data_IF_854004386076
#
_entry.id   IF_854004386076
#
_cell.length_a   1.000
_cell.length_b   1.000
_cell.length_c   1.000
_cell.angle_alpha   90.00
_cell.angle_beta   90.00
_cell.angle_gamma   90.00
#
_symmetry.space_group_name_H-M   'P 1'
#
loop_
_entity.id
_entity.type
_entity.pdbx_description
1 polymer ?
#
# COMPACT_ATOMS: atom_id res chain seq x y z
N UNK A 1 5.60 4.88 13.93
CA UNK A 1 5.01 4.51 13.16
C UNK A 1 3.23 4.31 13.47
N UNK A 2 2.18 4.70 12.74
CA UNK A 2 0.69 5.34 13.51
C UNK A 2 0.30 3.83 13.76
N UNK A 3 -0.62 4.19 14.41
CA UNK A 3 -1.78 3.49 14.97
C UNK A 3 -2.61 2.19 14.05
N UNK A 4 -3.07 2.83 13.25
CA UNK A 4 -4.37 2.55 12.02
C UNK A 4 -2.91 1.86 11.19
N UNK A 5 -1.81 1.92 10.61
CA UNK A 5 -0.83 0.85 10.46
C UNK A 5 -0.50 -0.46 11.44
N UNK A 6 -0.33 -0.63 12.50
CA UNK A 6 0.08 -1.53 12.90
C UNK A 6 -1.21 -2.56 13.02
N UNK A 7 -2.55 -1.93 12.99
CA UNK A 7 -4.00 -2.39 13.48
C UNK A 7 -3.99 -3.24 11.99
N UNK A 8 -3.69 -2.81 10.61
CA UNK A 8 -3.83 -3.54 9.97
C UNK A 8 -2.84 -4.15 9.37
N UNK A 9 -1.82 -4.73 10.05
CA UNK A 9 -0.64 -5.10 9.40
C UNK A 9 -0.53 -6.78 8.64
N UNK A 10 -1.39 -7.18 9.33
CA UNK A 10 -1.45 -8.65 8.59
C UNK A 10 -2.80 -8.55 7.62
N UNK A 11 -3.63 -7.28 7.65
CA UNK A 11 -4.19 -7.61 6.01
C UNK A 11 -3.97 -6.90 5.26
N UNK A 12 -2.03 -5.51 5.61
CA UNK A 12 -1.46 -5.30 4.37
C UNK A 12 -0.41 -6.15 3.89
N UNK A 13 0.02 -7.40 5.22
CA UNK A 13 0.94 -8.33 4.64
C UNK A 13 0.01 -9.14 3.38
N UNK A 14 -1.53 -9.91 3.93
CA UNK A 14 -2.42 -10.87 2.68
C UNK A 14 -2.04 -9.34 1.52
N UNK A 15 -2.62 -8.45 1.48
CA UNK A 15 -2.62 -7.98 0.18
C UNK A 15 -1.64 -7.82 -0.88
N UNK A 16 -0.21 -7.69 0.32
CA UNK A 16 1.01 -7.69 -0.75
C UNK A 16 1.37 -8.86 -0.93
N UNK A 17 0.46 -10.27 -0.58
CA UNK A 17 1.10 -11.32 -0.99
C UNK A 17 0.00 -11.62 -2.16
N UNK A 18 -1.35 -11.68 -2.15
CA UNK A 18 -2.29 -11.48 -3.39
C UNK A 18 -2.17 -10.65 -4.51
N UNK A 19 -1.55 -9.63 -4.39
CA UNK A 19 -0.63 -8.89 -4.93
C UNK A 19 0.51 -8.71 -5.82
N UNK A 20 1.02 -9.46 -5.63
CA UNK A 20 2.56 -9.81 -5.57
C UNK A 20 3.38 -8.77 -5.58
N UNK A 21 3.17 -7.94 -4.44
CA UNK A 21 4.24 -7.10 -3.62
C UNK A 21 5.26 -6.89 -2.85
N UNK A 22 6.89 -6.98 -3.60
CA UNK A 22 7.72 -7.22 -2.68
C UNK A 22 8.03 -6.58 -1.58
N UNK A 23 7.67 -4.77 -1.58
CA UNK A 23 8.09 -4.18 -1.09
C UNK A 23 6.94 -3.03 -0.25
N UNK A 24 6.52 -2.30 -0.06
CA UNK A 24 5.35 -1.55 0.63
C UNK A 24 5.98 -0.97 1.39
N UNK A 25 5.89 0.59 1.19
CA UNK A 25 6.50 1.94 2.15
C UNK A 25 5.30 2.64 2.13
N UNK A 26 5.08 3.22 3.66
CA UNK A 26 4.69 4.52 4.26
C UNK A 26 5.66 5.15 4.28
N UNK A 27 4.98 6.88 3.89
CA UNK A 27 5.60 7.73 4.09
C UNK A 27 4.82 8.72 4.07
N UNK A 28 5.30 10.01 3.89
CA UNK A 28 4.16 11.23 4.10
C UNK A 28 3.57 11.48 5.74
N UNK A 29 2.52 11.94 5.79
CA UNK A 29 2.11 12.29 7.13
C UNK A 29 1.83 11.35 7.66
N UNK A 30 1.07 10.55 7.24
CA UNK A 30 0.98 9.40 8.36
C UNK A 30 2.49 8.55 9.23
N UNK A 31 3.58 9.07 8.58
CA UNK A 31 4.79 8.68 9.32
C UNK A 31 5.20 10.05 10.38
N UNK A 32 4.43 10.62 10.63
CA UNK A 32 4.77 11.68 11.91
C UNK A 32 3.24 11.98 12.64
N UNK A 33 3.61 13.39 13.16
CA UNK A 33 2.32 13.84 14.39
C UNK A 33 1.57 14.52 13.56
N UNK A 34 1.82 15.06 12.50
CA UNK A 34 0.77 15.49 11.53
C UNK A 34 -0.75 15.27 10.92
N UNK A 35 -0.30 13.82 11.32
CA UNK A 35 -1.23 12.92 10.75
C UNK A 35 -2.30 13.02 11.50
N UNK A 36 -3.63 13.65 10.67
CA UNK A 36 -5.11 13.44 11.26
C UNK A 36 -6.11 12.77 10.40
N UNK A 37 -7.35 13.01 10.94
CA UNK A 37 -8.80 12.01 9.96
C UNK A 37 -9.20 12.97 8.85
N UNK A 38 -8.36 14.07 8.16
CA UNK A 38 -8.34 14.72 7.00
C UNK A 38 -7.16 14.26 6.26
N UNK A 39 -5.98 13.42 6.61
CA UNK A 39 -5.00 13.05 5.86
C UNK A 39 -5.24 11.84 5.45
N UNK A 40 -4.45 11.51 4.08
CA UNK A 40 -4.62 10.27 3.34
C UNK A 40 -3.46 9.29 3.93
N UNK A 41 -3.55 8.29 3.26
CA UNK A 41 -2.21 7.71 3.22
C UNK A 41 -1.62 7.51 2.10
N UNK A 42 -0.29 7.74 1.91
CA UNK A 42 0.75 8.09 1.02
C UNK A 42 1.58 6.40 0.96
N UNK A 43 1.39 5.50 0.28
CA UNK A 43 1.96 3.94 0.09
C UNK A 43 3.15 4.38 -1.24
N UNK A 44 4.49 3.81 -1.33
CA UNK A 44 5.08 3.56 -2.14
C UNK A 44 5.32 1.82 -2.31
N UNK A 45 4.80 1.48 -3.95
CA UNK A 45 4.68 -0.16 -3.85
C UNK A 45 5.77 -0.16 -4.80
N UNK A 46 6.35 -1.90 -4.41
CA UNK A 46 7.13 -2.38 -5.31
C UNK A 46 6.56 -3.69 -5.78
N UNK A 47 6.33 -3.83 -7.15
CA UNK A 47 5.65 -5.35 -7.18
C UNK A 47 7.29 -6.32 -7.53
N UNK A 48 6.88 -7.54 -7.73
CA UNK A 48 8.00 -8.77 -8.01
C UNK A 48 8.44 -8.37 -9.35
N UNK A 49 9.59 -9.08 -9.56
CA UNK A 49 9.64 -9.36 -10.99
C UNK A 49 8.40 -9.94 -11.60
N UNK A 50 7.53 -9.83 -12.29
CA UNK A 50 6.41 -10.49 -12.70
C UNK A 50 5.98 -10.31 -14.52
N UNK A 51 4.89 -10.67 -15.10
CA UNK A 51 4.99 -10.43 -16.54
C UNK A 51 4.29 -9.00 -16.51
N UNK A 52 4.29 -8.05 -17.98
CA UNK A 52 3.91 -7.00 -18.27
C UNK A 52 2.47 -6.39 -17.37
N UNK A 53 1.73 -8.00 -18.57
CA UNK A 53 0.23 -7.83 -18.21
C UNK A 53 -0.13 -8.06 -17.05
N UNK A 54 0.38 -9.12 -16.04
CA UNK A 54 0.20 -9.13 -14.41
C UNK A 54 0.78 -7.55 -13.59
N UNK A 55 1.62 -7.26 -13.78
CA UNK A 55 1.95 -5.82 -13.46
C UNK A 55 0.45 -4.78 -13.88
N UNK A 56 0.71 -4.35 -14.97
CA UNK A 56 -0.33 -3.76 -15.58
C UNK A 56 -2.00 -4.01 -14.70
N UNK A 57 -2.47 -5.41 -14.37
CA UNK A 57 -3.15 -5.49 -13.85
C UNK A 57 -3.25 -5.45 -12.19
N UNK A 58 -2.16 -5.90 -11.72
CA UNK A 58 -2.14 -5.45 -9.93
C UNK A 58 -2.37 -3.80 -9.74
N UNK A 59 -1.55 -2.78 -10.87
CA UNK A 59 -1.41 -1.59 -10.67
C UNK A 59 -2.59 -0.80 -10.97
N UNK A 60 -3.83 -1.34 -12.05
CA UNK A 60 -4.88 -0.90 -11.97
C UNK A 60 -6.16 -1.39 -11.02
N UNK A 61 -5.72 -2.51 -10.69
CA UNK A 61 -6.82 -2.84 -9.53
C UNK A 61 -6.33 -2.12 -8.15
N UNK A 62 -5.19 -2.39 -7.79
CA UNK A 62 -4.41 -1.13 -6.98
C UNK A 62 -4.97 0.46 -7.00
N UNK A 63 -5.11 0.83 -8.44
CA UNK A 63 -4.93 2.23 -8.29
C UNK A 63 -7.22 2.61 -8.54
N UNK A 64 -7.70 1.52 -8.90
CA UNK A 64 -9.11 1.87 -8.83
C UNK A 64 -9.88 1.82 -7.38
N UNK A 65 -8.80 0.41 -6.68
CA UNK A 65 -9.67 0.33 -5.22
C UNK A 65 -9.99 1.42 -4.09
N UNK A 66 -9.11 2.72 -4.56
CA UNK A 66 -9.14 3.84 -3.92
C UNK A 66 -9.67 4.95 -4.41
N UNK A 67 -10.81 4.59 -5.55
CA UNK A 67 -11.82 5.14 -5.96
C UNK A 67 -13.40 5.29 -5.35
#
# INVERSE_FOLDING_TARGET
MNILLKENLDKIRKFCMEYDVERLYAFGSVMTDNFSDNSDIDLLVKFKQIPFEKYADNYFELKLLNE
#
